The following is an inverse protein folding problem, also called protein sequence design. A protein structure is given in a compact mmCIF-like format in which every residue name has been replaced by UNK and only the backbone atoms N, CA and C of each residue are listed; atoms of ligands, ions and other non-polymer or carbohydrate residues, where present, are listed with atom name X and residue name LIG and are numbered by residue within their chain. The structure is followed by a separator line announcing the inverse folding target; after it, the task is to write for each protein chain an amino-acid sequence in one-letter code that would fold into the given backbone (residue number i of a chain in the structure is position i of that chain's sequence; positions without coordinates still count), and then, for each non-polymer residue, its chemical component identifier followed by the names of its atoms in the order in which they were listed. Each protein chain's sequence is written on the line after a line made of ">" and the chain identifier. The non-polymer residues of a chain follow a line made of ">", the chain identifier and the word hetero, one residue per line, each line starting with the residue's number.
data_IF_257513297320
#
_entry.id   IF_257513297320
#
_cell.length_a   1.000
_cell.length_b   1.000
_cell.length_c   1.000
_cell.angle_alpha   90.00
_cell.angle_beta   90.00
_cell.angle_gamma   90.00
#
_symmetry.space_group_name_H-M   'P 1'
#
loop_
_entity.id
_entity.type
_entity.pdbx_description
1 polymer ?
#
# COMPACT_ATOMS: atom_id res chain seq x y z
N UNK A 1 29.92 -41.08 33.24
CA UNK A 1 29.71 -40.07 32.36
C UNK A 1 28.44 -39.36 32.36
N UNK A 2 28.94 -37.95 32.66
CA UNK A 2 27.70 -37.64 33.46
C UNK A 2 26.60 -36.31 32.46
N UNK A 3 25.71 -36.78 32.25
CA UNK A 3 24.82 -36.34 31.21
C UNK A 3 24.04 -34.71 31.52
N UNK A 4 24.88 -33.61 31.36
CA UNK A 4 24.29 -31.96 31.53
C UNK A 4 22.67 -32.28 30.51
N UNK A 5 21.60 -32.37 31.75
CA UNK A 5 20.77 -31.64 30.47
C UNK A 5 20.48 -30.03 30.82
N UNK A 6 21.05 -29.29 29.83
CA UNK A 6 20.85 -27.82 29.73
C UNK A 6 19.34 -27.23 29.47
N UNK A 7 18.55 -27.23 30.26
CA UNK A 7 17.54 -26.49 30.19
C UNK A 7 17.86 -25.22 29.80
N UNK A 8 16.75 -25.29 28.24
CA UNK A 8 16.42 -23.51 27.41
C UNK A 8 15.28 -23.11 28.64
N UNK A 9 15.25 -22.11 29.33
CA UNK A 9 14.76 -21.21 30.03
C UNK A 9 13.99 -20.40 28.70
N UNK A 10 13.19 -20.51 28.27
CA UNK A 10 12.55 -19.55 27.10
C UNK A 10 11.84 -18.57 27.65
N UNK A 11 12.53 -17.47 28.02
CA UNK A 11 11.89 -16.01 29.26
C UNK A 11 10.55 -15.54 27.95
N UNK A 12 9.92 -15.77 28.81
CA UNK A 12 8.52 -15.19 27.85
C UNK A 12 8.54 -13.78 28.68
N UNK A 13 8.87 -12.79 27.95
CA UNK A 13 9.19 -11.38 27.98
C UNK A 13 6.85 -11.25 28.06
N UNK A 14 6.23 -11.23 28.89
CA UNK A 14 5.21 -10.77 28.89
C UNK A 14 4.74 -9.46 28.37
N UNK A 15 4.73 -9.36 27.08
CA UNK A 15 4.22 -8.36 26.61
C UNK A 15 3.08 -7.62 27.38
N UNK A 16 3.45 -6.12 28.35
CA UNK A 16 2.38 -5.34 29.23
C UNK A 16 1.06 -5.23 28.52
N UNK A 17 0.29 -6.17 29.14
CA UNK A 17 -1.51 -5.79 28.45
C UNK A 17 -1.65 -4.16 28.13
N UNK A 18 -2.23 -4.21 26.67
CA UNK A 18 -2.83 -2.63 26.68
C UNK A 18 -3.79 -2.50 27.05
N UNK A 19 -4.31 -1.28 27.77
CA UNK A 19 -5.72 -0.91 28.44
C UNK A 19 -6.39 -0.97 27.16
N UNK A 20 -7.64 -1.05 28.13
CA UNK A 20 -8.89 -1.33 27.16
C UNK A 20 -9.35 -0.13 26.65
N UNK A 21 -9.74 -0.01 24.92
CA UNK A 21 -10.35 1.50 24.94
C UNK A 21 -11.70 1.16 24.45
N UNK A 22 -12.83 1.93 24.91
CA UNK A 22 -14.44 1.91 24.59
C UNK A 22 -14.52 3.21 23.75
N UNK A 23 -14.99 3.10 22.32
CA UNK A 23 -15.39 4.15 21.51
C UNK A 23 -17.08 3.99 21.46
N UNK A 24 -16.86 5.54 22.16
CA UNK A 24 -18.56 5.08 22.93
C UNK A 24 -19.47 6.16 21.55
N UNK A 25 -20.87 5.49 21.10
CA UNK A 25 -21.50 6.38 20.22
C UNK A 25 -21.27 7.12 19.32
N UNK A 26 -20.64 6.08 18.37
CA UNK A 26 -19.79 5.88 16.96
C UNK A 26 -20.83 5.85 15.90
N UNK A 27 -20.69 6.03 14.56
CA UNK A 27 -21.45 5.20 13.69
C UNK A 27 -19.79 4.03 13.35
N UNK A 28 -20.32 3.38 13.36
CA UNK A 28 -19.08 2.12 13.05
C UNK A 28 -19.07 1.68 11.30
N UNK A 29 -18.62 2.24 10.52
CA UNK A 29 -18.42 1.57 8.86
C UNK A 29 -17.99 -0.04 9.15
N UNK A 30 -18.13 -0.93 9.25
CA UNK A 30 -17.63 -2.15 9.26
C UNK A 30 -16.25 -2.72 8.34
N UNK A 31 -16.49 -2.05 7.04
CA UNK A 31 -16.44 -2.92 5.86
C UNK A 31 -16.70 -4.17 5.89
N UNK A 32 -17.75 -4.86 6.47
CA UNK A 32 -17.98 -6.13 6.30
C UNK A 32 -19.54 -6.46 5.99
N UNK A 33 -19.47 -6.83 4.56
CA UNK A 33 -21.21 -6.76 3.93
C UNK A 33 -21.90 -5.35 3.49
N UNK A 34 -21.28 -4.22 3.55
CA UNK A 34 -21.55 -2.60 3.76
C UNK A 34 -22.21 -2.56 4.75
N UNK A 35 -22.12 -3.21 5.58
CA UNK A 35 -23.01 -3.12 7.18
C UNK A 35 -22.73 -1.46 7.81
N UNK A 36 -22.95 -0.52 7.72
CA UNK A 36 -22.92 0.28 8.89
C UNK A 36 -23.66 0.85 10.24
N UNK A 37 -23.40 1.10 11.27
CA UNK A 37 -23.88 0.48 12.04
C UNK A 37 -23.75 2.15 13.16
N UNK A 38 -25.22 2.59 13.58
CA UNK A 38 -25.21 3.69 13.85
C UNK A 38 -25.59 3.77 15.43
N UNK A 39 -24.51 4.92 15.82
CA UNK A 39 -24.80 4.52 17.67
C UNK A 39 -24.90 2.95 18.24
N UNK A 40 -23.46 2.71 18.20
CA UNK A 40 -22.52 1.59 18.52
C UNK A 40 -21.68 2.10 19.27
N UNK A 41 -21.20 1.43 20.44
CA UNK A 41 -19.57 1.61 20.63
C UNK A 41 -18.91 0.41 20.55
N UNK A 42 -17.44 0.29 20.45
CA UNK A 42 -16.97 -0.53 20.12
C UNK A 42 -15.53 -0.69 21.21
N UNK A 43 -15.24 -1.67 21.98
CA UNK A 43 -14.51 -1.78 22.65
C UNK A 43 -13.21 -2.63 21.96
N UNK A 44 -12.17 -2.15 22.66
CA UNK A 44 -10.96 -2.91 22.29
C UNK A 44 -10.03 -3.84 23.78
N UNK A 45 -10.13 -4.84 23.44
CA UNK A 45 -9.04 -5.33 24.33
C UNK A 45 -7.96 -6.37 23.99
N UNK A 46 -7.34 -6.22 24.53
CA UNK A 46 -5.51 -7.11 24.28
C UNK A 46 -5.01 -6.79 22.96
N UNK A 47 -5.79 -5.94 22.29
CA UNK A 47 -5.42 -5.21 20.73
C UNK A 47 -6.25 -5.61 19.75
N UNK A 48 -7.50 -6.78 20.51
CA UNK A 48 -8.65 -6.78 19.43
C UNK A 48 -9.85 -6.13 19.84
N UNK A 49 -10.44 -6.57 18.76
CA UNK A 49 -12.31 -5.57 18.86
C UNK A 49 -12.63 -7.07 19.70
N UNK A 50 -13.18 -6.61 20.78
CA UNK A 50 -14.04 -7.20 22.02
C UNK A 50 -15.23 -7.37 21.60
N UNK A 51 -16.05 -6.52 21.43
CA UNK A 51 -17.42 -5.84 21.21
C UNK A 51 -17.85 -5.04 19.89
N UNK A 52 -18.68 -5.33 19.58
CA UNK A 52 -19.41 -4.20 18.91
C UNK A 52 -20.95 -4.29 19.23
N UNK A 53 -21.93 -2.75 20.12
CA UNK A 53 -22.95 -3.24 20.46
C UNK A 53 -23.79 -2.11 20.42
N UNK A 54 -25.07 -1.80 20.36
CA UNK A 54 -25.77 -0.81 20.60
C UNK A 54 -25.40 0.18 21.63
N UNK A 55 -25.19 1.06 21.51
CA UNK A 55 -24.52 2.60 22.47
C UNK A 55 -25.01 1.99 23.73
N UNK A 56 -24.55 1.95 25.27
CA UNK A 56 -24.75 2.07 26.43
C UNK A 56 -24.92 0.79 26.96
N UNK A 57 -24.66 -0.33 25.81
CA UNK A 57 -24.75 -1.89 26.56
C UNK A 57 -23.81 -2.25 26.93
N UNK A 58 -22.68 -1.68 26.45
CA UNK A 58 -21.51 -2.37 26.64
C UNK A 58 -20.69 -1.06 27.99
N UNK A 59 -20.38 -2.62 29.27
CA UNK A 59 -19.51 -1.62 30.30
C UNK A 59 -18.14 -1.33 29.87
N UNK A 60 -17.72 -0.35 30.25
CA UNK A 60 -15.66 -0.05 29.87
C UNK A 60 -15.18 -0.64 31.06
N UNK A 61 -14.60 -2.01 31.03
CA UNK A 61 -13.65 -2.71 31.91
C UNK A 61 -13.04 -1.66 32.33
N UNK A 62 -12.31 -1.77 33.79
CA UNK A 62 -11.57 -0.85 34.55
C UNK A 62 -10.42 -0.27 34.23
N UNK A 63 -9.92 0.64 34.28
CA UNK A 63 -8.69 1.20 33.15
C UNK A 63 -8.87 1.52 31.76
N UNK A 64 -10.49 1.40 31.57
CA UNK A 64 -10.20 1.77 30.16
C UNK A 64 -10.31 2.94 29.88
N UNK A 65 -9.84 3.56 28.93
CA UNK A 65 -9.54 4.87 27.89
C UNK A 65 -10.99 4.65 27.11
N UNK A 66 -11.80 5.55 27.89
CA UNK A 66 -13.15 6.07 27.27
C UNK A 66 -12.68 7.38 25.82
N UNK A 67 -13.36 6.90 24.71
CA UNK A 67 -13.07 8.02 23.48
C UNK A 67 -14.86 8.30 23.19
N UNK A 68 -15.15 9.52 23.24
CA UNK A 68 -16.40 9.68 22.96
C UNK A 68 -16.24 10.07 21.05
N UNK A 69 -16.90 8.72 20.98
CA UNK A 69 -17.55 8.94 19.09
C UNK A 69 -18.78 9.94 18.50
N UNK A 70 -19.56 10.32 19.69
CA UNK A 70 -20.62 11.14 19.18
C UNK A 70 -20.09 12.24 17.90
N UNK A 71 -20.98 11.52 17.19
CA UNK A 71 -21.30 12.22 15.64
C UNK A 71 -19.93 12.40 14.87
N UNK A 72 -19.11 10.92 15.65
CA UNK A 72 -18.09 10.68 14.60
C UNK A 72 -18.24 9.15 14.28
N UNK A 73 -17.73 8.59 12.99
CA UNK A 73 -17.17 7.79 12.16
C UNK A 73 -16.06 6.89 12.77
N UNK A 74 -16.30 5.15 13.06
CA UNK A 74 -14.96 4.49 13.00
C UNK A 74 -14.97 3.73 11.77
N UNK A 75 -13.82 3.42 10.96
CA UNK A 75 -13.66 2.47 10.03
C UNK A 75 -12.25 2.05 10.22
N UNK A 76 -12.08 0.40 9.25
CA UNK A 76 -11.00 -0.11 9.41
C UNK A 76 -9.68 0.79 9.19
N UNK A 77 -8.49 0.42 9.68
CA UNK A 77 -7.00 1.51 9.00
C UNK A 77 -6.84 1.25 7.70
N UNK A 78 -5.94 1.96 6.91
CA UNK A 78 -6.03 2.05 5.41
C UNK A 78 -4.66 1.06 5.22
N UNK A 79 -4.45 0.79 4.26
CA UNK A 79 -3.30 -0.11 3.96
C UNK A 79 -2.89 0.79 2.15
N UNK A 80 -1.31 1.11 2.17
CA UNK A 80 -0.75 1.88 1.17
C UNK A 80 -0.26 0.40 0.53
N UNK A 81 -0.19 -0.43 -0.62
CA UNK A 81 0.13 -1.46 -1.01
C UNK A 81 1.28 -1.08 -1.96
N UNK A 82 2.04 -0.46 -2.04
CA UNK A 82 3.31 -0.18 -3.02
C UNK A 82 3.80 1.24 -2.28
N UNK A 83 4.70 0.74 -0.79
CA UNK A 83 5.27 1.86 -0.32
C UNK A 83 7.03 1.80 -0.64
N UNK A 84 8.15 2.53 -0.37
CA UNK A 84 9.33 2.44 -0.57
C UNK A 84 9.20 2.79 0.97
N UNK A 85 10.32 2.19 1.85
CA UNK A 85 10.97 1.98 2.90
C UNK A 85 12.49 2.66 2.87
N UNK A 86 13.05 3.43 2.92
CA UNK A 86 14.11 3.89 2.77
C UNK A 86 15.54 2.64 3.40
N UNK A 87 16.64 2.90 3.24
CA UNK A 87 17.49 2.31 3.65
C UNK A 87 17.82 2.49 5.18
N UNK A 88 19.34 1.93 5.62
CA UNK A 88 19.42 2.96 6.94
C UNK A 88 20.37 4.34 7.50
N UNK A 89 20.54 4.99 5.76
CA UNK A 89 20.68 6.25 5.82
C UNK A 89 19.92 7.12 4.95
N UNK A 90 19.93 8.34 5.63
CA UNK A 90 20.37 8.55 6.96
C UNK A 90 19.29 8.01 8.49
N UNK A 91 19.97 7.99 9.28
CA UNK A 91 19.59 7.07 10.33
C UNK A 91 18.51 7.29 10.61
N UNK A 92 17.64 6.65 11.32
CA UNK A 92 15.79 7.38 11.85
C UNK A 92 15.05 7.42 10.65
N UNK A 93 15.36 7.62 9.70
CA UNK A 93 14.92 8.11 7.90
C UNK A 93 13.40 6.96 7.93
N UNK A 94 13.82 5.74 8.33
CA UNK A 94 12.75 4.71 7.87
C UNK A 94 11.72 4.63 9.18
N UNK A 95 12.29 4.77 10.17
CA UNK A 95 11.06 4.89 11.22
C UNK A 95 10.58 6.17 11.29
N UNK A 96 10.99 7.46 10.86
CA UNK A 96 10.04 8.47 10.64
C UNK A 96 9.11 8.26 9.36
N UNK A 97 9.39 7.79 8.60
CA UNK A 97 8.63 7.17 7.42
C UNK A 97 7.25 6.63 7.68
N UNK A 98 7.95 5.34 8.67
CA UNK A 98 6.83 4.51 9.17
C UNK A 98 6.14 4.90 10.00
N UNK A 99 6.53 5.99 10.89
CA UNK A 99 5.31 6.84 11.47
C UNK A 99 4.73 8.09 11.13
N UNK A 100 4.85 8.62 10.01
CA UNK A 100 3.93 9.39 9.00
C UNK A 100 3.21 8.75 8.53
N UNK A 101 3.37 7.21 8.01
CA UNK A 101 2.05 6.20 7.48
C UNK A 101 1.31 6.57 8.40
N UNK A 102 1.91 6.05 9.61
CA UNK A 102 0.50 5.60 10.51
C UNK A 102 -0.10 6.70 11.02
N UNK A 103 0.45 7.66 11.20
CA UNK A 103 -0.27 8.93 11.57
C UNK A 103 -1.08 9.49 10.66
N UNK A 104 -0.92 9.15 9.33
CA UNK A 104 -1.97 9.15 8.20
C UNK A 104 -3.25 8.26 8.48
N UNK A 105 -3.38 7.16 9.07
CA UNK A 105 -4.24 6.49 9.52
C UNK A 105 -3.88 4.97 8.76
N UNK A 106 -2.63 5.19 7.68
CA UNK A 106 -2.24 3.83 7.19
C UNK A 106 -1.59 2.73 8.35
N UNK A 107 -2.44 1.95 8.38
CA UNK A 107 -1.76 0.90 9.30
C UNK A 107 -1.57 -0.73 8.98
N UNK A 108 -1.91 -0.36 7.06
CA UNK A 108 -0.56 -1.73 6.90
C UNK A 108 0.10 -1.08 5.71
N UNK A 109 1.11 -1.82 5.36
CA UNK A 109 2.20 -1.30 4.50
C UNK A 109 2.84 -2.36 3.73
N UNK A 110 2.57 -2.40 2.41
CA UNK A 110 3.45 -3.23 1.45
C UNK A 110 4.56 -2.86 0.67
N UNK A 111 5.76 -3.01 1.39
CA UNK A 111 7.04 -2.46 1.26
C UNK A 111 7.71 -2.78 -0.02
N UNK A 112 8.05 -2.59 -1.42
CA UNK A 112 8.57 -3.02 -2.40
C UNK A 112 9.81 -3.08 -2.77
N UNK A 113 10.73 -2.39 -2.42
CA UNK A 113 11.94 -2.45 -2.62
C UNK A 113 12.64 -2.26 -1.17
N UNK A 114 12.79 -4.07 -0.93
CA UNK A 114 13.51 -4.67 0.77
C UNK A 114 14.93 -4.35 0.57
N UNK A 115 14.58 -4.54 1.75
CA UNK A 115 16.13 -5.27 2.45
C UNK A 115 16.27 -5.32 3.69
N UNK A 116 17.35 -5.91 4.04
CA UNK A 116 17.46 -6.17 5.50
C UNK A 116 17.05 -5.90 6.79
N UNK A 117 17.14 -4.56 6.63
CA UNK A 117 16.46 -3.06 7.87
C UNK A 117 15.26 -3.68 7.94
N UNK A 118 14.33 -3.79 6.57
CA UNK A 118 12.73 -4.03 6.76
C UNK A 118 12.60 -5.16 7.81
N UNK A 119 13.37 -6.47 7.54
CA UNK A 119 12.69 -7.36 8.73
C UNK A 119 12.85 -7.02 10.05
N UNK A 120 14.06 -6.15 10.23
CA UNK A 120 14.25 -6.06 11.37
C UNK A 120 13.03 -4.60 12.19
N UNK A 121 12.97 -3.92 11.32
CA UNK A 121 11.77 -2.56 11.38
C UNK A 121 10.19 -3.35 11.93
N UNK A 122 10.24 -4.24 11.09
CA UNK A 122 8.72 -5.47 10.98
C UNK A 122 9.00 -5.98 12.20
N UNK A 123 9.94 -6.72 12.72
CA UNK A 123 9.84 -7.07 13.88
C UNK A 123 9.54 -5.90 14.86
N UNK A 124 10.60 -4.81 15.20
CA UNK A 124 10.25 -3.74 16.21
C UNK A 124 9.03 -3.46 15.88
N UNK A 125 8.12 -3.18 15.27
CA UNK A 125 6.58 -3.20 15.05
C UNK A 125 5.84 -4.41 15.47
N UNK A 126 6.23 -5.37 15.46
CA UNK A 126 5.59 -6.52 15.92
C UNK A 126 5.57 -6.27 17.80
N UNK A 127 6.32 -6.48 17.79
CA UNK A 127 6.27 -6.36 19.25
C UNK A 127 6.35 -4.68 20.10
N UNK A 128 6.33 -4.02 19.41
CA UNK A 128 5.37 -2.21 20.00
C UNK A 128 6.29 -1.85 19.90
N UNK A 129 7.72 -1.93 20.22
CA UNK A 129 8.83 -0.79 20.10
C UNK A 129 9.10 0.44 18.98
N UNK A 130 8.61 -0.17 18.20
CA UNK A 130 8.37 1.44 16.87
C UNK A 130 6.49 1.58 17.17
N UNK A 131 6.22 2.53 17.13
CA UNK A 131 4.99 3.11 16.18
C UNK A 131 4.79 2.97 14.61
N UNK A 132 4.16 2.20 14.22
CA UNK A 132 4.33 1.80 12.39
C UNK A 132 3.26 1.30 11.61
N UNK A 133 2.85 0.79 10.63
CA UNK A 133 2.10 0.04 9.89
C UNK A 133 2.42 -1.12 10.26
N UNK A 134 1.62 -2.12 10.22
CA UNK A 134 1.84 -3.83 9.96
C UNK A 134 2.65 -3.58 8.46
N UNK A 135 4.30 -4.18 8.30
CA UNK A 135 4.86 -4.41 7.09
C UNK A 135 4.27 -5.74 6.61
N UNK A 136 4.49 -5.92 5.38
CA UNK A 136 4.31 -6.67 4.39
C UNK A 136 5.54 -6.32 3.92
N UNK A 137 7.20 -6.97 3.32
CA UNK A 137 8.52 -6.69 2.63
C UNK A 137 9.23 -7.72 1.65
N UNK A 138 8.65 -7.06 0.55
CA UNK A 138 9.74 -7.58 -0.29
C UNK A 138 11.12 -8.04 0.21
N UNK A 139 11.92 -8.60 -0.87
CA UNK A 139 13.20 -8.76 -0.41
C UNK A 139 13.85 -7.70 -1.55
N UNK A 140 15.40 -7.85 -1.67
CA UNK A 140 15.89 -6.80 -2.30
C UNK A 140 15.49 -7.01 -4.07
N UNK A 141 15.57 -5.86 -4.89
CA UNK A 141 14.78 -6.38 -6.40
C UNK A 141 15.30 -7.53 -7.13
N UNK A 142 14.63 -7.89 -7.79
CA UNK A 142 14.83 -8.86 -9.04
C UNK A 142 14.57 -8.13 -10.25
N UNK A 143 15.99 -7.77 -11.18
CA UNK A 143 15.55 -7.28 -12.33
C UNK A 143 16.60 -8.27 -13.23
N UNK A 144 16.97 -7.38 -14.55
CA UNK A 144 17.70 -7.81 -15.69
C UNK A 144 19.39 -7.36 -15.18
N UNK A 145 19.59 -6.59 -13.80
CA UNK A 145 20.84 -6.37 -13.82
C UNK A 145 21.37 -7.44 -12.42
N UNK A 146 20.37 -7.82 -11.75
CA UNK A 146 20.67 -8.13 -10.48
C UNK A 146 19.78 -9.60 -10.93
N UNK A 147 19.40 -10.43 -11.51
CA UNK A 147 19.00 -11.68 -12.05
C UNK A 147 19.79 -11.66 -13.82
N UNK A 148 20.91 -11.81 -14.28
CA UNK A 148 21.20 -11.97 -15.42
C UNK A 148 20.84 -13.19 -16.05
N UNK A 149 20.60 -14.52 -15.17
CA UNK A 149 20.27 -15.20 -16.21
C UNK A 149 19.03 -16.33 -14.89
N UNK A 150 19.32 -17.53 -15.51
CA UNK A 150 18.09 -18.38 -14.98
C UNK A 150 18.55 -18.69 -13.10
N UNK A 151 19.77 -19.31 -13.17
CA UNK A 151 20.50 -19.89 -11.95
C UNK A 151 20.51 -18.77 -11.06
N UNK A 152 20.59 -17.72 -11.33
CA UNK A 152 20.99 -16.05 -10.65
C UNK A 152 19.52 -15.80 -9.79
N UNK A 153 18.38 -16.12 -10.60
CA UNK A 153 17.15 -15.84 -10.30
C UNK A 153 16.31 -16.42 -9.54
N UNK A 154 16.73 -18.13 -9.46
CA UNK A 154 16.05 -18.99 -8.81
C UNK A 154 16.90 -19.16 -7.45
N UNK A 155 18.19 -18.73 -7.36
CA UNK A 155 18.91 -18.53 -6.04
C UNK A 155 18.35 -17.70 -5.58
N UNK A 156 18.04 -16.28 -5.75
CA UNK A 156 17.06 -15.07 -5.46
C UNK A 156 16.26 -15.43 -4.84
N UNK A 157 15.27 -16.31 -4.95
CA UNK A 157 13.93 -16.74 -4.70
C UNK A 157 14.27 -17.34 -3.40
N UNK A 158 15.48 -18.37 -3.61
CA UNK A 158 15.38 -19.25 -2.25
C UNK A 158 16.08 -18.46 -0.93
N UNK A 159 16.99 -17.70 -1.26
CA UNK A 159 17.59 -16.90 -0.34
C UNK A 159 16.52 -16.00 0.30
N UNK A 160 15.92 -15.45 -0.82
CA UNK A 160 14.78 -14.20 -0.23
C UNK A 160 13.65 -15.12 0.63
N UNK A 161 13.20 -16.01 0.40
CA UNK A 161 12.66 -17.11 0.86
C UNK A 161 12.45 -17.60 2.30
N UNK A 162 13.97 -17.97 2.26
CA UNK A 162 14.77 -18.47 3.06
C UNK A 162 14.90 -17.36 4.48
N UNK A 163 15.13 -15.82 4.08
CA UNK A 163 15.30 -14.67 4.87
C UNK A 163 14.14 -14.36 5.65
N UNK A 164 12.91 -14.94 4.84
CA UNK A 164 11.41 -14.55 5.52
C UNK A 164 10.86 -13.17 5.07
N UNK A 165 11.00 -12.99 3.84
CA UNK A 165 10.62 -12.06 2.93
C UNK A 165 9.13 -12.22 2.63
N UNK A 166 8.21 -11.39 2.42
CA UNK A 166 6.96 -12.07 2.32
C UNK A 166 6.67 -12.66 0.97
N UNK A 167 7.19 -11.40 0.09
CA UNK A 167 7.01 -11.48 -1.44
C UNK A 167 8.03 -11.32 -2.81
N UNK A 168 8.13 -11.78 -3.79
CA UNK A 168 9.66 -10.95 -4.71
C UNK A 168 8.93 -10.31 -5.40
N UNK A 169 10.05 -8.80 -5.35
CA UNK A 169 9.76 -7.77 -6.13
C UNK A 169 10.27 -7.53 -7.33
N UNK A 170 9.49 -7.86 -8.51
CA UNK A 170 10.01 -7.33 -9.98
C UNK A 170 10.12 -6.54 -10.34
N UNK A 171 11.33 -5.51 -10.83
CA UNK A 171 11.34 -4.53 -11.65
C UNK A 171 11.88 -5.25 -13.14
N UNK A 172 12.19 -4.10 -14.10
CA UNK A 172 12.16 -3.89 -16.06
C UNK A 172 13.39 -4.47 -15.56
N UNK A 173 13.25 -5.38 -16.74
CA UNK A 173 14.96 -5.83 -17.88
C UNK A 173 14.67 -7.06 -17.85
N UNK A 174 13.81 -8.20 -16.94
CA UNK A 174 14.46 -9.41 -16.71
C UNK A 174 14.00 -10.04 -18.36
N UNK A 175 14.76 -10.95 -18.47
CA UNK A 175 14.44 -11.66 -20.20
C UNK A 175 13.34 -12.43 -19.46
N UNK A 176 13.03 -13.28 -20.56
CA UNK A 176 11.58 -14.39 -20.70
C UNK A 176 11.77 -15.35 -20.09
N UNK A 177 13.33 -16.26 -20.46
CA UNK A 177 13.65 -17.16 -20.37
C UNK A 177 13.77 -17.03 -18.41
N UNK A 178 14.56 -15.90 -18.08
CA UNK A 178 14.94 -15.62 -16.44
C UNK A 178 13.40 -15.44 -15.64
N UNK A 179 12.28 -15.27 -15.95
CA UNK A 179 11.12 -14.87 -15.89
C UNK A 179 10.47 -16.07 -15.57
N UNK A 180 10.18 -16.77 -16.25
CA UNK A 180 9.98 -18.43 -16.36
C UNK A 180 10.54 -19.08 -15.38
N UNK A 181 11.90 -19.04 -15.37
CA UNK A 181 12.54 -19.63 -13.99
C UNK A 181 12.24 -19.12 -12.49
N UNK A 182 11.95 -18.23 -12.80
CA UNK A 182 11.83 -17.17 -11.43
C UNK A 182 10.35 -17.85 -11.23
N UNK A 183 9.39 -17.57 -11.80
CA UNK A 183 8.13 -17.83 -11.95
C UNK A 183 7.82 -19.07 -11.19
N UNK A 184 8.36 -20.64 -12.00
CA UNK A 184 8.33 -21.73 -11.47
C UNK A 184 9.22 -21.86 -10.15
N UNK A 185 10.21 -21.36 -9.55
CA UNK A 185 11.25 -21.40 -8.03
C UNK A 185 9.94 -20.86 -7.64
N UNK A 186 9.24 -19.51 -7.57
CA UNK A 186 8.55 -18.73 -6.79
C UNK A 186 6.71 -20.05 -6.14
N UNK A 187 6.73 -20.71 -7.26
CA UNK A 187 5.56 -21.39 -7.37
C UNK A 187 5.95 -22.81 -6.42
N UNK A 188 7.09 -23.20 -6.53
CA UNK A 188 7.89 -24.42 -5.73
C UNK A 188 8.01 -23.89 -4.34
N UNK A 189 8.68 -22.99 -3.90
CA UNK A 189 9.30 -22.40 -2.68
C UNK A 189 7.95 -21.63 -2.36
N UNK A 190 6.88 -21.72 -2.69
CA UNK A 190 5.47 -20.94 -2.02
C UNK A 190 6.09 -19.20 -1.80
N UNK A 191 6.64 -18.95 -2.18
CA UNK A 191 6.82 -17.09 -2.31
C UNK A 191 6.08 -16.74 -3.50
N UNK A 192 5.15 -15.63 -2.98
CA UNK A 192 4.32 -15.31 -4.06
C UNK A 192 5.22 -13.82 -4.64
N UNK A 193 5.43 -13.57 -5.89
CA UNK A 193 5.67 -12.65 -6.83
C UNK A 193 4.73 -11.94 -7.26
N UNK A 194 5.51 -10.14 -7.46
CA UNK A 194 4.50 -9.02 -7.95
C UNK A 194 5.64 -7.64 -8.30
N UNK A 195 4.95 -6.65 -8.97
CA UNK A 195 5.68 -5.66 -9.28
C UNK A 195 5.57 -5.14 -10.62
N UNK A 196 7.12 -4.60 -11.91
CA UNK A 196 6.48 -4.74 -12.97
C UNK A 196 6.52 -5.94 -14.09
N UNK A 197 6.20 -5.46 -14.95
CA UNK A 197 6.19 -6.27 -16.45
C UNK A 197 7.31 -6.04 -17.52
N UNK A 198 8.48 -6.63 -17.07
CA UNK A 198 9.34 -6.33 -18.05
C UNK A 198 8.91 -6.83 -19.48
N UNK A 199 9.59 -5.94 -20.34
CA UNK A 199 9.07 -5.38 -22.18
C UNK A 199 9.22 -7.27 -22.59
N UNK A 200 10.38 -7.52 -22.29
CA UNK A 200 10.48 -8.96 -22.61
C UNK A 200 9.53 -10.59 -22.54
N UNK A 201 9.02 -10.32 -21.78
CA UNK A 201 8.08 -11.09 -20.81
C UNK A 201 6.92 -10.60 -21.27
N UNK A 202 6.20 -9.28 -21.20
CA UNK A 202 4.68 -9.03 -21.64
C UNK A 202 3.59 -9.58 -20.66
N UNK A 203 2.71 -8.49 -21.30
CA UNK A 203 1.56 -8.54 -19.34
C UNK A 203 0.62 -10.04 -19.66
N UNK A 204 0.43 -10.75 -20.74
CA UNK A 204 -0.05 -11.63 -20.99
C UNK A 204 1.17 -13.27 -20.39
N UNK A 205 1.72 -13.59 -20.25
CA UNK A 205 3.23 -14.18 -19.53
C UNK A 205 2.92 -13.72 -18.02
N UNK A 206 3.17 -12.82 -17.65
CA UNK A 206 3.04 -12.32 -16.31
C UNK A 206 1.84 -12.76 -15.40
N UNK A 207 0.42 -12.77 -16.66
CA UNK A 207 -0.72 -13.14 -16.03
C UNK A 207 -0.85 -14.80 -16.18
N UNK A 208 -0.06 -15.49 -16.88
CA UNK A 208 -0.66 -16.92 -17.27
C UNK A 208 0.55 -17.18 -16.33
N UNK A 209 1.51 -16.69 -15.53
CA UNK A 209 2.66 -17.13 -14.46
C UNK A 209 1.78 -16.69 -13.20
N UNK A 210 0.44 -16.08 -13.16
CA UNK A 210 0.07 -15.69 -12.10
C UNK A 210 0.58 -14.81 -10.92
N UNK A 211 1.44 -13.82 -11.62
CA UNK A 211 1.51 -12.96 -11.04
C UNK A 211 0.84 -12.40 -10.29
N UNK A 212 1.50 -12.53 -9.10
CA UNK A 212 0.14 -11.98 -7.85
C UNK A 212 -0.15 -10.64 -8.15
N UNK A 213 0.27 -9.27 -8.39
CA UNK A 213 -0.15 -8.25 -8.28
C UNK A 213 1.33 -7.66 -9.38
N UNK A 214 -0.16 -6.47 -10.39
CA UNK A 214 1.03 -5.95 -10.88
C UNK A 214 0.82 -4.76 -11.13
N UNK A 215 2.05 -4.27 -10.75
CA UNK A 215 1.96 -2.58 -9.92
C UNK A 215 2.33 -2.05 -11.34
N UNK A 216 1.42 -0.37 -10.73
CA UNK A 216 1.55 0.89 -12.56
C UNK A 216 0.69 0.32 -13.61
N UNK A 217 -0.10 -0.39 -13.76
CA UNK A 217 -0.40 -0.98 -14.80
C UNK A 217 0.81 -1.45 -15.81
N UNK A 218 2.02 -1.61 -15.54
CA UNK A 218 2.78 -2.12 -16.19
C UNK A 218 2.51 -2.93 -17.60
N UNK A 219 2.80 -3.16 -18.70
CA UNK A 219 2.96 -3.72 -19.94
C UNK A 219 1.09 -3.59 -20.25
N UNK A 220 0.43 -3.07 -20.08
CA UNK A 220 -0.80 -2.90 -20.41
C UNK A 220 -0.82 -1.82 -21.21
N UNK A 221 -0.15 -0.85 -21.37
CA UNK A 221 0.25 0.35 -22.76
C UNK A 221 0.30 -0.53 -23.66
N UNK A 222 1.73 -1.26 -23.90
CA UNK A 222 2.05 -1.90 -24.78
C UNK A 222 1.08 -3.09 -25.34
N UNK A 223 0.43 -3.59 -24.28
CA UNK A 223 -0.76 -4.93 -24.97
C UNK A 223 -2.19 -4.18 -25.83
N UNK A 224 -2.04 -3.25 -25.25
CA UNK A 224 -3.15 -2.09 -26.13
C UNK A 224 -2.54 -1.84 -27.70
N UNK A 225 -1.29 -1.60 -27.85
CA UNK A 225 -0.79 -0.69 -28.91
C UNK A 225 -0.90 -1.73 -30.13
N UNK A 226 -1.09 -1.24 -31.39
CA UNK A 226 -1.03 -2.14 -32.39
C UNK A 226 0.72 -2.41 -33.08
N UNK A 227 0.65 -3.41 -33.30
CA UNK A 227 2.31 -3.99 -33.92
C UNK A 227 3.32 -2.88 -34.39
N UNK A 228 2.71 -2.31 -35.50
CA UNK A 228 3.21 -1.68 -36.00
C UNK A 228 3.96 -0.48 -35.14
N UNK A 229 3.79 0.11 -33.82
CA UNK A 229 4.03 0.38 -33.12
C UNK A 229 5.31 0.26 -32.08
N UNK A 230 5.45 -1.36 -31.94
CA UNK A 230 6.18 -2.48 -31.21
C UNK A 230 6.96 -2.63 -31.52
N UNK A 231 7.30 -2.36 -33.15
CA UNK A 231 9.25 -2.51 -33.56
C UNK A 231 10.28 -1.53 -33.26
N UNK A 232 10.47 -0.84 -32.39
CA UNK A 232 10.56 0.03 -31.78
C UNK A 232 11.41 1.44 -32.44
N UNK A 233 10.29 1.77 -33.48
CA UNK A 233 10.30 2.71 -34.17
C UNK A 233 10.04 3.99 -33.74
N UNK A 234 9.06 4.18 -32.49
CA UNK A 234 7.98 4.78 -31.65
C UNK A 234 8.74 4.77 -30.01
N UNK A 235 9.66 5.28 -29.65
CA UNK A 235 10.06 5.51 -28.09
C UNK A 235 8.85 5.07 -27.37
N UNK A 236 8.72 4.17 -26.49
CA UNK A 236 7.69 3.53 -25.64
C UNK A 236 7.39 4.64 -24.34
N UNK A 237 8.33 4.96 -24.07
CA UNK A 237 8.53 6.28 -23.19
C UNK A 237 8.23 5.52 -21.65
N UNK A 238 8.20 6.24 -20.40
CA UNK A 238 8.17 6.13 -19.56
C UNK A 238 6.90 5.05 -19.34
N UNK A 239 6.64 3.85 -18.61
CA UNK A 239 5.38 2.71 -18.47
C UNK A 239 4.89 2.92 -19.61
N UNK A 240 5.03 3.46 -21.18
CA UNK A 240 4.33 2.93 -22.13
C UNK A 240 3.85 4.42 -22.71
N UNK A 241 3.56 5.16 -22.02
CA UNK A 241 3.57 6.77 -22.23
C UNK A 241 3.16 7.26 -24.03
N UNK A 242 4.69 6.95 -24.59
CA UNK A 242 4.46 7.18 -26.40
C UNK A 242 3.69 6.07 -26.88
N UNK A 243 3.26 5.02 -26.26
CA UNK A 243 2.31 3.80 -27.17
C UNK A 243 1.12 4.61 -26.86
N UNK A 244 0.56 5.88 -26.34
CA UNK A 244 -1.03 6.07 -25.84
C UNK A 244 -1.71 6.27 -27.42
N UNK A 245 -0.76 6.72 -28.16
CA UNK A 245 -2.02 7.29 -29.49
C UNK A 245 -1.93 5.42 -30.76
N UNK A 246 -1.31 4.53 -30.21
CA UNK A 246 -1.56 3.86 -31.00
C UNK A 246 -2.20 2.39 -30.51
N UNK A 247 -2.85 3.23 -29.33
CA UNK A 247 -3.50 1.84 -28.12
C UNK A 247 -4.89 1.66 -28.73
N UNK A 248 -5.43 0.64 -28.84
CA UNK A 248 -6.42 -0.09 -29.85
C UNK A 248 -7.47 -0.49 -28.58
N UNK A 249 -8.24 0.58 -27.97
CA UNK A 249 -9.30 0.67 -26.83
C UNK A 249 -10.50 -0.99 -26.97
N UNK A 250 -10.39 -1.25 -28.00
CA UNK A 250 -11.47 -2.32 -28.76
C UNK A 250 -11.06 -3.68 -27.71
N UNK A 251 -9.34 -3.48 -27.56
CA UNK A 251 -8.45 -4.86 -26.70
C UNK A 251 -8.59 -4.66 -25.52
N UNK A 252 -8.65 -3.44 -24.60
CA UNK A 252 -9.45 -3.73 -23.13
C UNK A 252 -10.28 -4.46 -22.59
N UNK A 253 -11.80 -4.54 -23.37
CA UNK A 253 -12.20 -5.68 -22.65
C UNK A 253 -11.80 -7.15 -22.59
N UNK A 254 -11.41 -7.44 -23.67
CA UNK A 254 -10.23 -9.04 -23.76
C UNK A 254 -9.26 -9.00 -22.60
N UNK A 255 -8.45 -7.99 -22.46
CA UNK A 255 -7.01 -7.85 -21.58
C UNK A 255 -7.64 -7.95 -20.03
N UNK A 256 -9.18 -6.84 -19.72
CA UNK A 256 -9.58 -6.83 -18.28
C UNK A 256 -9.90 -8.64 -18.17
N UNK A 257 -10.40 -9.29 -19.12
CA UNK A 257 -10.88 -10.59 -18.80
C UNK A 257 -9.95 -11.37 -18.27
N UNK A 258 -9.16 -11.43 -18.91
CA UNK A 258 -7.71 -11.86 -18.75
C UNK A 258 -6.70 -12.03 -17.45
N UNK A 259 -7.22 -10.54 -17.29
CA UNK A 259 -6.53 -10.29 -15.70
C UNK A 259 -7.76 -10.53 -14.88
N UNK A 260 -8.26 -10.83 -14.61
CA UNK A 260 -9.35 -11.56 -13.80
C UNK A 260 -9.83 -12.56 -13.69
N UNK A 261 -9.34 -13.89 -14.93
CA UNK A 261 -9.21 -15.32 -15.19
C UNK A 261 -8.15 -15.67 -14.16
N UNK A 262 -6.71 -14.67 -14.75
CA UNK A 262 -5.38 -14.64 -14.00
C UNK A 262 -5.42 -14.93 -12.45
N UNK A 263 -6.72 -13.99 -11.96
CA UNK A 263 -6.71 -13.91 -10.58
C UNK A 263 -5.56 -12.62 -9.87
N UNK A 264 -5.19 -11.80 -11.02
CA UNK A 264 -3.74 -11.08 -10.57
C UNK A 264 -4.54 -9.85 -10.02
N UNK A 265 -3.85 -9.05 -8.97
CA UNK A 265 -4.25 -7.83 -8.37
C UNK A 265 -3.98 -6.68 -8.93
N UNK A 266 -3.94 -5.05 -8.94
CA UNK A 266 -3.62 -4.14 -9.63
C UNK A 266 -3.35 -3.25 -8.67
N UNK A 267 -2.44 -2.79 -8.80
CA UNK A 267 -1.60 -1.56 -7.99
C UNK A 267 -1.18 -0.21 -8.71
N UNK A 268 -2.20 0.40 -8.78
CA UNK A 268 -2.27 1.60 -10.19
C UNK A 268 -1.09 2.23 -9.85
N UNK A 269 -1.29 2.72 -8.67
CA UNK A 269 -0.62 3.77 -8.66
C UNK A 269 -0.82 5.53 -9.39
N UNK A 270 -1.86 5.32 -9.83
CA UNK A 270 -2.47 6.66 -10.72
C UNK A 270 -2.20 8.14 -10.61
N UNK A 271 -2.06 8.29 -9.16
CA UNK A 271 -1.66 9.43 -8.33
C UNK A 271 -0.17 9.78 -9.11
N UNK A 272 1.15 9.04 -9.26
CA UNK A 272 2.51 9.26 -9.37
C UNK A 272 1.73 9.35 -10.86
N UNK A 273 1.54 8.56 -11.69
CA UNK A 273 1.13 8.97 -13.44
C UNK A 273 0.81 10.01 -13.61
N UNK A 274 -0.50 10.57 -12.81
CA UNK A 274 -1.34 11.55 -13.08
C UNK A 274 -0.38 13.13 -12.52
N UNK A 275 0.34 13.06 -11.78
CA UNK A 275 1.76 14.04 -11.12
C UNK A 275 2.25 14.05 -12.44
N UNK A 276 2.91 12.63 -13.08
CA UNK A 276 3.82 13.08 -14.10
C UNK A 276 3.45 13.58 -15.51
N UNK A 277 2.10 13.24 -15.53
CA UNK A 277 1.74 13.48 -16.84
C UNK A 277 1.21 14.97 -17.03
N UNK A 278 1.02 15.78 -15.59
CA UNK A 278 0.45 16.87 -15.49
C UNK A 278 1.58 18.13 -15.59
N UNK A 279 1.53 19.25 -16.49
CA UNK A 279 2.39 19.80 -16.67
C UNK A 279 3.36 20.80 -15.92
N UNK A 280 4.54 20.90 -15.76
CA UNK A 280 5.16 21.23 -14.35
C UNK A 280 4.67 22.61 -13.82
N UNK A 281 3.54 22.71 -13.30
CA UNK A 281 2.79 24.00 -12.55
C UNK A 281 2.91 24.25 -11.73
N UNK A 282 2.59 25.00 -10.29
CA UNK A 282 2.55 24.58 -8.96
C UNK A 282 1.49 24.00 -8.98
N UNK A 283 0.47 23.41 -9.37
CA UNK A 283 -1.17 23.34 -8.74
C UNK A 283 -0.38 21.64 -8.68
N UNK A 284 0.24 21.16 -8.77
CA UNK A 284 0.65 19.49 -8.34
C UNK A 284 0.99 19.78 -6.65
N UNK A 285 1.44 20.80 -6.25
CA UNK A 285 1.75 20.67 -5.28
C UNK A 285 0.69 20.69 -4.26
N UNK A 286 -0.18 20.20 -4.39
CA UNK A 286 -1.65 20.25 -3.60
C UNK A 286 -1.61 20.08 -2.36
N UNK A 287 -0.59 19.69 -1.32
CA UNK A 287 -0.37 20.21 -0.03
C UNK A 287 1.06 21.03 0.26
N UNK A 288 1.48 21.47 0.17
CA UNK A 288 3.29 22.35 0.46
C UNK A 288 3.49 21.84 1.68
N UNK A 289 1.87 22.05 2.46
CA UNK A 289 1.76 21.71 4.16
C UNK A 289 2.85 20.02 4.23
N UNK A 290 2.73 19.13 3.33
CA UNK A 290 3.41 17.87 3.45
C UNK A 290 4.75 17.85 3.02
N UNK A 291 5.08 18.88 2.40
CA UNK A 291 6.71 19.19 2.26
C UNK A 291 7.56 19.58 3.44
N UNK A 292 6.49 20.15 4.46
CA UNK A 292 7.76 20.03 6.07
C UNK A 292 8.30 18.47 6.69
N UNK A 293 7.64 17.25 6.03
CA UNK A 293 8.28 16.37 6.05
C UNK A 293 9.04 15.59 5.33
N UNK A 294 9.73 16.78 4.52
CA UNK A 294 11.17 16.10 3.12
C UNK A 294 12.12 17.24 4.12
N UNK A 295 13.39 16.54 3.63
CA UNK A 295 14.62 17.81 4.18
C UNK A 295 14.74 18.69 2.52
N UNK A 296 15.30 19.35 2.58
CA UNK A 296 15.46 20.63 1.56
C UNK A 296 16.23 19.82 0.73
N UNK A 297 17.17 18.79 1.06
CA UNK A 297 17.72 18.48 -0.33
C UNK A 297 16.59 17.95 -1.06
N UNK A 298 15.98 16.85 -0.40
CA UNK A 298 15.28 15.64 -0.80
C UNK A 298 13.98 16.89 -2.02
N UNK A 299 13.60 18.35 -1.46
CA UNK A 299 13.00 18.52 -2.63
C UNK A 299 13.67 19.49 -3.59
N UNK A 300 14.60 19.79 -3.27
CA UNK A 300 15.53 20.12 -4.49
C UNK A 300 16.19 18.92 -5.69
N UNK A 301 16.12 17.75 -5.17
CA UNK A 301 16.46 16.90 -6.00
C UNK A 301 15.17 16.78 -6.46
N UNK A 302 13.91 16.55 -6.28
CA UNK A 302 12.73 16.01 -6.84
C UNK A 302 12.18 16.84 -7.42
N UNK A 303 12.48 18.29 -7.54
CA UNK A 303 12.31 19.35 -8.11
C UNK A 303 13.18 19.10 -9.55
N UNK A 304 14.33 18.22 -9.60
CA UNK A 304 15.23 18.59 -10.74
C UNK A 304 15.02 17.15 -11.38
N UNK A 305 14.32 16.15 -10.70
CA UNK A 305 14.20 14.73 -11.92
C UNK A 305 12.65 15.58 -12.57
N UNK A 306 12.00 16.27 -11.63
CA UNK A 306 10.45 16.43 -12.62
C UNK A 306 11.07 17.66 -13.49
N UNK A 307 11.41 18.06 -13.29
CA UNK A 307 11.64 19.40 -14.52
C UNK A 307 13.21 18.05 -15.68
N UNK A 308 12.91 17.52 -15.54
CA UNK A 308 13.52 16.16 -16.55
C UNK A 308 12.73 15.03 -17.45
N UNK A 309 11.67 14.55 -16.39
CA UNK A 309 10.87 14.08 -16.95
C UNK A 309 9.74 14.90 -17.67
N UNK A 310 9.31 15.94 -17.10
CA UNK A 310 8.01 16.52 -17.83
C UNK A 310 8.51 17.21 -18.79
N UNK A 311 9.22 16.29 -19.83
CA UNK A 311 8.93 16.91 -21.11
C UNK A 311 7.50 16.42 -21.19
N UNK A 312 6.24 17.31 -21.25
CA UNK A 312 4.90 16.88 -21.61
C UNK A 312 4.99 16.76 -22.83
N UNK A 313 4.95 15.14 -22.49
CA UNK A 313 4.32 14.17 -23.98
C UNK A 313 3.14 14.83 -24.44
N UNK A 314 2.81 14.66 -25.83
CA UNK A 314 1.72 15.22 -26.37
C UNK A 314 0.71 14.21 -26.15
N UNK A 315 0.96 12.68 -25.58
CA UNK A 315 0.72 11.44 -25.74
C UNK A 315 0.02 11.61 -24.17
N UNK A 316 1.04 12.51 -22.99
CA UNK A 316 0.59 12.23 -21.81
C UNK A 316 -0.93 12.52 -21.19
N UNK A 317 -1.79 12.79 -21.99
CA UNK A 317 -3.43 13.54 -21.66
C UNK A 317 -4.34 11.81 -22.23
N UNK A 318 -3.39 11.53 -23.33
CA UNK A 318 -4.45 10.03 -23.97
C UNK A 318 -3.98 9.17 -23.09
N UNK A 319 -3.03 8.75 -22.32
CA UNK A 319 -2.48 7.97 -21.70
C UNK A 319 -3.05 7.69 -20.40
N UNK A 320 -3.18 8.78 -19.64
CA UNK A 320 -4.05 8.92 -18.58
C UNK A 320 -5.43 8.36 -18.58
N UNK A 321 -6.07 9.30 -19.99
CA UNK A 321 -7.06 9.00 -20.05
C UNK A 321 -7.32 7.36 -20.61
N UNK A 322 -6.73 6.34 -21.19
CA UNK A 322 -6.58 5.24 -21.06
C UNK A 322 -6.20 3.94 -19.99
N UNK A 323 -6.12 4.41 -18.88
CA UNK A 323 -5.71 4.35 -18.03
C UNK A 323 -6.55 4.36 -16.95
N UNK A 324 -7.13 5.57 -17.01
CA UNK A 324 -8.70 5.83 -16.38
C UNK A 324 -9.73 4.69 -16.52
N UNK A 325 -9.89 4.27 -18.31
CA UNK A 325 -10.57 3.47 -18.56
C UNK A 325 -10.31 2.33 -18.43
N UNK A 326 -8.64 1.76 -18.35
CA UNK A 326 -8.12 0.43 -18.19
C UNK A 326 -8.95 -0.12 -16.49
N UNK A 327 -8.60 1.04 -15.48
CA UNK A 327 -9.31 1.02 -14.31
C UNK A 327 -10.75 0.97 -13.81
N UNK A 328 -11.61 1.58 -15.19
CA UNK A 328 -13.07 1.52 -14.83
C UNK A 328 -13.62 0.01 -14.71
N UNK A 329 -13.35 -0.12 -16.35
CA UNK A 329 -13.82 -1.87 -16.75
C UNK A 329 -13.09 -2.81 -15.86
N UNK A 330 -11.48 -2.80 -15.25
CA UNK A 330 -11.21 -3.64 -14.13
C UNK A 330 -11.89 -3.58 -13.19
N UNK A 331 -12.47 -2.61 -12.60
CA UNK A 331 -13.42 -2.43 -11.68
C UNK A 331 -14.88 -3.29 -11.61
N UNK A 332 -15.43 -2.66 -12.83
CA UNK A 332 -16.65 -2.84 -13.34
C UNK A 332 -16.60 -4.94 -13.34
N UNK A 333 -15.77 -5.32 -13.91
CA UNK A 333 -15.29 -6.75 -14.05
C UNK A 333 -15.18 -7.49 -12.70
N UNK A 334 -14.66 -6.69 -11.62
CA UNK A 334 -14.21 -7.08 -9.96
C UNK A 334 -12.59 -7.90 -10.18
N UNK A 335 -11.57 -7.08 -11.16
CA UNK A 335 -10.45 -7.59 -11.11
C UNK A 335 -10.59 -6.91 -9.27
N UNK A 336 -9.30 -7.86 -8.72
CA UNK A 336 -9.51 -6.74 -7.54
C UNK A 336 -7.70 -5.40 -7.77
N UNK A 337 -8.34 -4.33 -7.26
CA UNK A 337 -7.85 -3.29 -6.85
C UNK A 337 -7.33 -2.85 -5.75
N UNK A 338 -6.13 -2.59 -5.22
CA UNK A 338 -5.27 -1.95 -4.23
C UNK A 338 -4.76 -0.98 -4.45
N UNK A 339 -4.92 -0.36 -3.31
CA UNK A 339 -4.63 1.39 -2.95
C UNK A 339 -2.99 1.61 -3.15
N UNK A 340 -2.38 1.74 -3.57
CA UNK A 340 -0.84 2.15 -3.63
C UNK A 340 -0.73 3.11 -4.72
N UNK A 341 -0.08 3.85 -3.55
CA UNK A 341 0.40 5.45 -4.41
C UNK A 341 2.04 6.02 -4.64
N UNK A 342 2.85 4.73 -4.34
CA UNK A 342 4.30 4.78 -4.71
C UNK A 342 4.81 5.86 -4.06
N UNK A 343 4.43 6.02 -2.62
CA UNK A 343 5.45 7.13 -1.44
C UNK A 343 6.38 6.42 -0.66
N UNK A 344 7.76 7.07 -0.60
CA UNK A 344 7.52 8.20 -1.40
C UNK A 344 8.65 8.58 -2.28
N UNK A 345 8.19 9.34 -3.49
CA UNK A 345 9.49 9.41 -4.62
C UNK A 345 8.77 10.59 -5.29
N UNK A 346 8.83 11.17 -5.70
CA UNK A 346 9.03 12.42 -6.45
C UNK A 346 7.27 13.30 -6.32
N UNK A 347 7.51 13.56 -5.31
CA UNK A 347 5.87 14.66 -4.81
C UNK A 347 4.72 13.70 -4.09
N UNK A 348 4.78 12.28 -4.37
CA UNK A 348 4.69 11.34 -3.64
C UNK A 348 4.62 11.48 -1.91
N UNK A 349 3.99 12.17 -1.46
CA UNK A 349 3.94 11.91 -0.22
C UNK A 349 3.34 11.05 0.93
N UNK A 350 3.80 9.97 1.58
CA UNK A 350 3.00 8.72 2.05
C UNK A 350 1.88 9.54 3.14
N UNK A 351 1.10 8.87 3.30
CA UNK A 351 -0.59 9.07 3.58
C UNK A 351 -1.10 9.88 2.61
N UNK A 352 -0.78 11.56 2.13
CA UNK A 352 -1.40 12.16 1.54
C UNK A 352 -1.30 11.99 -0.03
N UNK A 353 -0.41 11.42 -0.75
CA UNK A 353 -0.58 10.76 -1.69
C UNK A 353 -1.73 9.03 -1.76
N UNK A 354 -1.26 8.84 -0.59
CA UNK A 354 -2.68 7.31 -0.24
C UNK A 354 -3.74 8.05 -0.50
N UNK A 355 -4.31 9.12 0.41
CA UNK A 355 -6.05 9.34 0.25
C UNK A 355 -6.25 10.14 -1.24
N UNK A 356 -4.95 10.85 -2.03
CA UNK A 356 -5.21 11.35 -3.45
C UNK A 356 -5.11 10.39 -4.33
N UNK A 357 -4.76 9.10 -4.18
CA UNK A 357 -5.10 8.00 -4.82
C UNK A 357 -6.26 7.48 -4.71
N UNK A 358 -7.18 7.88 -3.51
CA UNK A 358 -8.26 7.26 -3.04
C UNK A 358 -9.33 8.16 -3.50
N UNK A 359 -8.91 9.45 -3.72
CA UNK A 359 -9.88 10.35 -3.88
C UNK A 359 -9.89 10.11 -5.70
N UNK A 360 -8.97 9.78 -6.44
CA UNK A 360 -8.91 9.09 -8.16
C UNK A 360 -9.45 8.26 -8.14
N UNK A 361 -9.60 7.29 -7.34
CA UNK A 361 -10.47 6.06 -7.66
C UNK A 361 -11.89 6.50 -7.91
N UNK A 362 -12.87 7.26 -6.57
CA UNK A 362 -13.97 7.57 -6.91
C UNK A 362 -14.00 8.60 -7.79
N UNK A 363 -13.14 9.24 -8.73
CA UNK A 363 -13.03 10.28 -9.67
C UNK A 363 -12.71 9.42 -11.15
N UNK A 364 -13.07 8.05 -10.83
CA UNK A 364 -12.97 7.23 -11.74
C UNK A 364 -13.83 6.37 -11.96
N UNK A 365 -15.11 6.62 -11.04
CA UNK A 365 -15.83 5.77 -10.99
C UNK A 365 -16.42 4.75 -9.92
N UNK A 366 -15.73 4.93 -8.77
CA UNK A 366 -15.54 3.97 -8.22
C UNK A 366 -16.32 4.28 -6.95
N UNK A 367 -17.84 3.58 -6.27
CA UNK A 367 -18.28 4.08 -4.89
C UNK A 367 -17.07 4.57 -3.96
N UNK A 368 -17.80 5.29 -2.93
CA UNK A 368 -17.01 5.93 -2.06
C UNK A 368 -16.59 4.36 -0.90
N UNK A 369 -17.67 3.49 -0.96
CA UNK A 369 -16.85 2.19 -0.12
C UNK A 369 -16.32 1.38 -1.16
N UNK A 370 -16.35 0.84 -2.34
CA UNK A 370 -15.53 0.49 -3.30
C UNK A 370 -14.34 0.86 -3.22
N UNK A 371 -14.07 2.34 -3.09
CA UNK A 371 -13.06 3.04 -2.93
C UNK A 371 -12.06 2.30 -2.10
N UNK A 372 -12.73 2.61 -0.90
CA UNK A 372 -12.33 2.09 0.30
C UNK A 372 -11.79 1.10 1.06
N UNK A 373 -12.71 -0.30 -0.13
CA UNK A 373 -12.55 -1.68 0.08
C UNK A 373 -10.84 -1.87 -0.41
N UNK A 374 -10.65 -0.57 -1.68
CA UNK A 374 -9.17 -0.98 -2.09
C UNK A 374 -8.01 -1.08 -0.87
N UNK A 375 -8.30 -0.62 -0.28
CA UNK A 375 -7.60 -0.30 1.10
C UNK A 375 -7.65 -0.90 1.99
N UNK A 376 -8.36 -1.60 2.41
CA UNK A 376 -9.09 -2.41 3.51
C UNK A 376 -9.33 -3.91 3.49
N UNK A 377 -10.81 -4.19 2.60
CA UNK A 377 -11.07 -5.98 2.48
C UNK A 377 -10.30 -6.23 1.44
N UNK A 378 -10.20 -5.77 0.58
CA UNK A 378 -9.14 -5.94 -0.66
C UNK A 378 -7.94 -6.66 -0.23
N UNK A 379 -7.12 -5.49 0.58
CA UNK A 379 -5.71 -5.81 1.27
C UNK A 379 -5.58 -7.28 1.83
N UNK A 380 -6.64 -7.39 3.00
CA UNK A 380 -6.78 -8.35 4.29
C UNK A 380 -6.75 -9.73 2.88
N UNK A 381 -7.96 -9.46 1.87
CA UNK A 381 -7.99 -11.18 0.79
C UNK A 381 -6.68 -11.32 0.24
N UNK A 382 -5.92 -10.42 -0.35
CA UNK A 382 -4.71 -10.01 -1.15
C UNK A 382 -3.74 -11.13 -0.43
N UNK A 383 -3.87 -10.90 1.66
CA UNK A 383 -2.23 -11.23 2.22
C UNK A 383 -3.53 -12.88 2.62
N UNK A 384 -4.87 -13.63 1.99
CA UNK A 384 -5.19 -14.29 3.38
C UNK A 384 -5.01 -14.43 4.17
N UNK A 385 -5.60 -13.10 4.93
CA UNK A 385 -5.62 -11.93 6.20
C UNK A 385 -7.17 -12.07 6.72
N UNK A 386 -8.49 -12.32 6.23
CA UNK A 386 -9.53 -11.70 6.18
C UNK A 386 -9.89 -12.03 7.37
N UNK A 387 -9.46 -13.15 8.24
CA UNK A 387 -9.32 -13.15 10.04
C UNK A 387 -8.49 -12.56 10.99
N UNK A 388 -7.95 -11.53 10.37
CA UNK A 388 -7.01 -10.56 11.44
C UNK A 388 -7.20 -9.08 11.37
N UNK A 389 -7.39 -8.60 9.88
CA UNK A 389 -8.03 -6.99 9.59
C UNK A 389 -8.65 -7.00 8.36
N UNK A 390 -8.63 -5.68 8.33
CA UNK A 390 -9.61 -4.79 7.49
C UNK A 390 -10.94 -5.08 7.27
N UNK A 391 -11.46 -4.76 8.48
CA UNK A 391 -12.95 -5.28 8.78
C UNK A 391 -13.03 -4.65 10.25
N UNK A 392 -14.34 -3.41 10.73
CA UNK A 392 -14.20 -3.56 12.15
C UNK A 392 -15.12 -5.09 12.33
N UNK A 393 -14.54 -5.97 12.74
CA UNK A 393 -15.53 -7.20 13.73
C UNK A 393 -15.00 -7.84 14.79
N UNK A 394 -15.48 -8.25 15.71
CA UNK A 394 -15.25 -9.39 17.05
C UNK A 394 -14.26 -9.98 16.75
N UNK A 395 -13.04 -9.84 17.41
CA UNK A 395 -11.91 -11.01 17.41
C UNK A 395 -11.25 -10.48 16.44
N UNK A 396 -11.01 -9.67 15.74
CA UNK A 396 -10.17 -8.86 15.02
C UNK A 396 -9.31 -8.33 14.98
N UNK A 397 -7.80 -8.04 14.73
CA UNK A 397 -6.86 -6.66 15.33
C UNK A 397 -7.59 -5.59 15.45
N UNK A 398 -7.04 -4.95 16.31
CA UNK A 398 -7.93 -3.15 16.23
C UNK A 398 -7.15 -2.44 15.56
N UNK A 399 -6.94 -2.21 13.78
CA UNK A 399 -6.61 -1.21 13.38
C UNK A 399 -7.69 -0.32 13.18
N UNK A 400 -7.78 0.95 13.86
CA UNK A 400 -9.14 1.65 13.50
C UNK A 400 -8.92 3.21 13.41
N UNK A 401 -9.33 3.66 12.62
CA UNK A 401 -9.56 5.11 12.31
C UNK A 401 -11.09 5.65 12.90
N UNK A 402 -10.72 6.77 13.82
CA UNK A 402 -11.39 7.71 14.14
C UNK A 402 -11.81 9.23 13.39
N UNK A 403 -12.99 9.29 12.38
CA UNK A 403 -13.22 10.15 11.65
C UNK A 403 -14.19 11.04 12.02
N UNK A 404 -14.26 12.60 12.23
CA UNK A 404 -15.20 13.56 12.19
C UNK A 404 -16.21 13.82 11.17
N UNK A 405 -15.58 13.04 9.96
CA UNK A 405 -16.59 13.29 8.68
C UNK A 405 -16.77 12.10 8.29
N UNK A 406 -18.05 11.34 7.59
CA UNK A 406 -18.56 10.45 7.04
C UNK A 406 -17.30 10.19 5.65
N UNK A 407 -16.46 9.03 5.88
CA UNK A 407 -15.74 8.69 4.20
C UNK A 407 -16.38 7.99 2.97
N UNK A 408 -17.70 7.47 3.30
CA UNK A 408 -18.79 6.78 2.93
C UNK A 408 -19.54 7.83 2.16
N UNK A 409 -19.47 9.17 2.64
CA UNK A 409 -20.26 10.05 1.46
C UNK A 409 -19.26 10.87 0.50
N UNK A 410 -17.81 11.08 1.08
CA UNK A 410 -17.08 11.93 0.39
C UNK A 410 -15.39 11.14 0.97
N UNK A 411 -14.57 10.59 -0.14
CA UNK A 411 -13.89 10.02 0.10
C UNK A 411 -12.70 11.06 0.77
N UNK A 412 -12.70 12.26 0.67
CA UNK A 412 -11.64 13.43 1.09
C UNK A 412 -12.11 13.39 2.82
N UNK A 413 -12.75 13.08 3.59
CA UNK A 413 -13.08 13.03 4.79
C UNK A 413 -12.41 11.91 5.59
N UNK A 414 -11.82 11.12 4.67
CA UNK A 414 -10.60 9.96 5.36
C UNK A 414 -9.73 11.13 6.13
N UNK A 415 -8.99 12.04 5.55
CA UNK A 415 -8.12 13.17 5.87
C UNK A 415 -8.53 13.37 7.36
N UNK A 416 -9.98 13.74 7.89
CA UNK A 416 -10.54 14.13 9.25
C UNK A 416 -10.45 13.17 10.21
N UNK A 417 -9.00 12.95 10.32
CA UNK A 417 -8.73 12.33 11.54
C UNK A 417 -8.87 12.94 12.97
N UNK A 418 -9.34 12.24 13.59
CA UNK A 418 -9.44 12.38 15.04
C UNK A 418 -8.47 11.39 15.85
N UNK A 419 -8.17 10.35 15.37
CA UNK A 419 -7.14 9.63 15.73
C UNK A 419 -6.71 8.32 15.32
N UNK A 420 -5.83 7.48 15.30
CA UNK A 420 -5.75 6.04 14.93
C UNK A 420 -5.11 5.38 15.94
N UNK A 421 -5.62 3.71 15.55
CA UNK A 421 -5.30 2.82 16.47
C UNK A 421 -4.52 1.86 15.74
N UNK A 422 -3.46 1.19 16.31
CA UNK A 422 -2.76 0.71 15.53
C UNK A 422 -2.81 -0.99 16.18
N UNK A 423 -3.41 -2.06 15.89
CA UNK A 423 -3.22 -3.30 16.63
C UNK A 423 -3.44 -2.83 18.12
N UNK A 424 -4.60 -2.35 18.65
CA UNK A 424 -5.10 -1.69 19.88
C UNK A 424 -4.32 -0.52 20.85
N UNK A 425 -3.21 0.04 20.06
CA UNK A 425 -2.75 1.05 20.33
C UNK A 425 -3.24 2.29 20.34
N UNK A 426 -3.96 2.98 20.80
CA UNK A 426 -4.61 4.45 20.58
C UNK A 426 -3.88 5.60 20.73
N UNK A 427 -4.03 6.08 19.53
CA UNK A 427 -3.08 7.50 19.21
C UNK A 427 -3.96 8.34 18.90
N UNK A 428 -4.64 9.36 19.96
CA UNK A 428 -5.40 10.24 19.57
C UNK A 428 -5.05 11.57 18.89
N UNK A 429 -5.76 12.30 18.17
CA UNK A 429 -5.06 13.72 17.02
C UNK A 429 -3.72 14.38 17.91
N UNK A 430 -3.68 14.60 19.19
CA UNK A 430 -2.77 15.60 19.87
C UNK A 430 -1.57 14.62 19.67
N UNK A 431 -1.65 13.24 19.92
CA UNK A 431 -0.33 12.61 19.84
C UNK A 431 0.02 12.00 18.52
N UNK A 432 -0.70 12.72 17.48
CA UNK A 432 -0.17 12.41 16.00
C UNK A 432 0.35 13.64 15.80
N UNK A 433 -0.31 14.48 16.40
CA UNK A 433 0.17 16.09 15.80
C UNK A 433 1.68 15.95 16.37
N UNK A 434 2.37 15.61 17.50
CA UNK A 434 3.36 15.91 17.90
C UNK A 434 4.40 14.83 17.38
N UNK A 435 3.95 13.95 17.19
CA UNK A 435 4.76 12.83 15.96
C UNK A 435 4.63 13.64 14.75
N UNK A 436 4.14 14.30 14.09
CA UNK A 436 4.25 15.07 12.95
C UNK A 436 5.47 15.95 12.87
N UNK A 437 4.97 17.12 14.22
CA UNK A 437 6.15 18.04 14.24
C UNK A 437 7.37 17.29 14.78
N UNK A 438 7.18 16.67 15.34
CA UNK A 438 8.53 16.08 15.50
C UNK A 438 9.24 15.16 14.63
N UNK A 439 8.68 14.75 13.48
CA UNK A 439 9.07 14.28 11.92
C UNK A 439 9.71 16.17 11.13
N UNK A 440 8.87 16.68 10.99
CA UNK A 440 8.77 17.69 10.54
C UNK A 440 10.10 18.22 10.76
N UNK A 441 10.51 18.76 12.38
CA UNK A 441 11.65 19.37 12.87
C UNK A 441 12.79 18.35 12.70
N UNK A 442 12.84 17.11 12.47
CA UNK A 442 14.06 16.19 12.23
C UNK A 442 14.42 15.99 10.92
N UNK A 443 13.25 16.36 9.36
CA UNK A 443 13.67 16.23 8.26
C UNK A 443 14.21 17.71 7.85
N UNK A 444 13.71 19.09 8.69
CA UNK A 444 14.47 20.11 8.66
C UNK A 444 15.98 20.35 8.59
N UNK A 445 16.34 19.59 10.04
CA UNK A 445 17.96 19.62 10.29
C UNK A 445 18.32 18.91 9.14
N UNK A 446 17.87 17.71 8.21
CA UNK A 446 18.60 16.86 7.38
C UNK A 446 18.81 17.81 5.92
#
# INVERSE_FOLDING_TARGET
>A
MRLFLLLSVLSCVAQAAKPPVLFRNATVITMDGGKVLAKHDLLVQDGRIARISPTGTASAPEGSTVVDGTGRFLMPGLAEMHAHIPGPEPAGYAEDLLALFAAHGITTIRGTLGQPLHLELRSRIERGELIGPRLFTSGPSINGNTAPDAATAERMVREQKAAGYDFLKMHPGLERKVFDALAATSRAERIPFSGHVSTAVGVQAALAAKQSAIDHLDGYMRALAEERCLDGSEPAGFMGVGLADCAVESRIPELVTATKKAGTSMVPTQILIEQWAAPPTDGILRSRAAYRFLSPTTIAQWRKARMQFVQASPQAKRFVELRRELLRQMHAAGVPILLGSDAPQLFNMPGESTFAELELYGAIGLSPMDALATATVNVARFFGQEDRFGRLREGLEADVLLLSADPGINLANVRKLEGVMLRGRWLPRARLDVMLDEIAARQARR
#
